data_IF_676799045658
#
_entry.id   IF_676799045658
#
_cell.length_a   1.000
_cell.length_b   1.000
_cell.length_c   1.000
_cell.angle_alpha   90.00
_cell.angle_beta   90.00
_cell.angle_gamma   90.00
#
_symmetry.space_group_name_H-M   'P 1'
#
loop_
_entity.id
_entity.type
_entity.pdbx_description
1 polymer ?
#
# COMPACT_ATOMS: atom_id res chain seq x y z
N UNK A 1 4.08 4.93 -13.53
CA UNK A 1 3.94 3.87 -12.97
C UNK A 1 4.19 3.16 -11.49
N UNK A 2 4.83 3.61 -10.59
CA UNK A 2 4.68 3.87 -9.42
C UNK A 2 3.78 4.46 -8.56
N UNK A 3 2.68 5.01 -8.88
CA UNK A 3 1.81 5.58 -8.72
C UNK A 3 0.45 4.23 -9.02
N UNK A 4 0.74 4.05 -9.70
CA UNK A 4 -0.70 2.88 -10.28
C UNK A 4 -0.34 1.97 -9.91
N UNK A 5 0.88 0.98 -9.06
CA UNK A 5 1.05 -0.01 -8.41
C UNK A 5 0.93 0.17 -7.26
N UNK A 6 1.12 1.54 -6.79
CA UNK A 6 0.80 1.87 -5.05
C UNK A 6 -1.12 1.98 -4.61
N UNK A 7 -1.67 2.66 -6.00
CA UNK A 7 -3.04 2.77 -6.24
C UNK A 7 -3.70 1.33 -6.60
N UNK A 8 -3.06 0.13 -6.98
CA UNK A 8 -3.49 -1.06 -6.90
C UNK A 8 -3.74 -1.78 -5.64
N UNK A 9 -2.30 -1.81 -5.13
CA UNK A 9 -2.14 -2.39 -3.53
C UNK A 9 -2.78 -1.71 -2.51
N UNK A 10 -2.83 -0.19 -2.96
CA UNK A 10 -4.18 0.21 -1.70
C UNK A 10 -3.37 1.22 -0.99
N UNK A 11 -2.14 1.03 -1.10
CA UNK A 11 -0.87 1.96 -0.58
C UNK A 11 -0.71 3.34 -0.58
N UNK A 12 -1.02 3.91 -1.87
CA UNK A 12 -0.87 5.27 -2.45
C UNK A 12 -1.26 6.51 -1.29
N UNK A 13 -2.61 6.30 -0.71
CA UNK A 13 -3.53 6.80 0.39
C UNK A 13 -2.18 7.18 1.60
N UNK A 14 -1.22 6.16 1.84
CA UNK A 14 -0.21 6.35 3.13
C UNK A 14 1.00 6.33 2.40
N UNK A 15 1.28 6.71 1.27
CA UNK A 15 2.60 7.15 0.89
C UNK A 15 2.96 8.77 0.45
N UNK A 16 3.79 9.27 0.99
CA UNK A 16 3.72 10.77 0.87
C UNK A 16 4.63 10.30 -0.90
N UNK A 17 4.69 12.00 -0.80
CA UNK A 17 5.13 12.40 -2.80
C UNK A 17 6.67 11.76 -2.73
N UNK A 18 7.92 11.97 -1.40
CA UNK A 18 8.63 11.60 -1.05
C UNK A 18 8.89 10.22 -1.45
N UNK A 19 8.06 9.13 -0.95
CA UNK A 19 8.59 8.03 -0.80
C UNK A 19 8.44 7.60 -1.94
N UNK A 20 6.79 7.91 -2.73
CA UNK A 20 6.70 7.68 -4.25
C UNK A 20 7.85 8.02 -5.63
N UNK A 21 8.33 9.02 -5.12
CA UNK A 21 9.77 9.44 -5.70
C UNK A 21 11.37 8.93 -5.56
N UNK A 22 11.28 8.37 -4.19
CA UNK A 22 12.19 7.23 -3.94
C UNK A 22 11.92 6.05 -4.71
N UNK A 23 10.67 5.10 -4.20
CA UNK A 23 10.14 4.14 -5.40
C UNK A 23 10.85 4.34 -6.81
N UNK A 24 10.45 5.23 -7.15
CA UNK A 24 10.96 5.67 -8.57
C UNK A 24 12.22 5.92 -8.86
N UNK A 25 12.69 6.34 -8.32
CA UNK A 25 14.52 6.41 -8.40
C UNK A 25 15.11 5.18 -8.00
N UNK A 26 14.78 4.19 -7.24
CA UNK A 26 15.47 3.24 -6.64
C UNK A 26 15.13 1.78 -7.84
N UNK A 27 13.98 1.93 -8.45
CA UNK A 27 13.72 1.14 -9.89
C UNK A 27 14.24 1.59 -10.78
N UNK A 28 14.67 2.68 -11.04
CA UNK A 28 15.39 3.40 -12.64
C UNK A 28 16.63 3.34 -12.47
N UNK A 29 16.79 3.33 -11.10
CA UNK A 29 18.55 2.98 -10.52
C UNK A 29 19.40 1.59 -9.89
N UNK A 30 17.67 0.15 -9.79
CA UNK A 30 18.01 -0.47 -9.79
C UNK A 30 18.64 -0.91 -8.14
N UNK A 31 18.44 0.33 -7.22
CA UNK A 31 19.04 0.51 -6.22
C UNK A 31 18.14 -0.77 -5.15
N UNK A 32 18.55 -0.77 -3.76
CA UNK A 32 18.16 -1.12 -3.08
C UNK A 32 17.70 0.07 -1.63
N UNK A 33 15.96 -0.38 -1.75
CA UNK A 33 15.78 0.53 -0.47
C UNK A 33 15.80 -0.22 0.83
N UNK A 34 16.69 1.13 1.85
CA UNK A 34 16.77 0.47 3.52
C UNK A 34 15.56 1.43 3.51
N UNK A 35 14.46 0.49 4.66
CA UNK A 35 13.56 1.61 5.23
C UNK A 35 12.98 0.25 6.04
N UNK A 36 12.39 0.94 7.11
CA UNK A 36 11.69 0.00 7.97
C UNK A 36 9.98 -0.02 7.60
N UNK A 37 9.88 1.24 6.62
CA UNK A 37 8.29 1.36 6.45
C UNK A 37 7.37 0.29 5.76
N UNK A 38 6.75 -0.45 6.50
CA UNK A 38 5.67 -1.49 5.62
C UNK A 38 5.27 -0.72 4.46
N UNK A 39 4.58 0.42 4.46
CA UNK A 39 3.81 0.58 3.18
C UNK A 39 5.33 0.90 1.99
N UNK A 40 6.23 1.12 2.05
CA UNK A 40 7.25 1.43 1.69
C UNK A 40 7.80 0.14 0.60
N UNK A 41 7.87 -1.30 1.69
CA UNK A 41 8.47 -2.04 1.48
C UNK A 41 7.36 -2.84 0.71
N UNK A 42 6.01 -2.46 0.92
CA UNK A 42 5.09 -3.63 -0.41
C UNK A 42 5.06 -2.82 -1.53
N UNK A 43 4.87 -1.89 -1.54
CA UNK A 43 5.18 -1.52 -2.86
C UNK A 43 6.58 -1.43 -4.01
N UNK A 44 8.06 -1.78 -3.04
CA UNK A 44 8.86 -2.15 -3.25
C UNK A 44 9.15 -3.38 -3.81
N UNK A 45 8.05 -4.53 -3.21
CA UNK A 45 8.54 -5.73 -3.06
C UNK A 45 7.51 -6.16 -3.97
N UNK A 46 5.70 -5.04 -4.47
CA UNK A 46 5.51 -5.47 -6.05
C UNK A 46 6.26 -5.08 -6.97
N UNK A 47 6.86 -3.84 -7.07
CA UNK A 47 7.71 -3.57 -7.93
C UNK A 47 9.08 -4.32 -8.24
N UNK A 48 9.43 -5.74 -7.40
CA UNK A 48 10.63 -6.44 -7.27
C UNK A 48 11.58 -5.78 -7.42
N UNK A 49 11.72 -4.44 -6.38
CA UNK A 49 12.73 -3.69 -5.88
C UNK A 49 12.97 -4.19 -4.69
N UNK A 50 14.46 -4.50 -4.69
CA UNK A 50 15.15 -5.16 -3.34
C UNK A 50 15.16 -4.17 -2.45
N UNK A 51 14.76 -4.71 -1.08
CA UNK A 51 14.67 -3.47 0.23
C UNK A 51 15.14 -4.20 1.46
N UNK A 52 16.14 -3.62 2.08
CA UNK A 52 16.33 -4.09 3.66
C UNK A 52 15.98 -3.27 4.43
N UNK A 53 15.45 -4.02 5.23
CA UNK A 53 14.50 -3.66 6.92
C UNK A 53 16.05 -3.46 7.48
N UNK A 54 15.48 -2.03 8.38
CA UNK A 54 17.26 -2.19 9.90
C UNK A 54 16.69 -2.78 11.02
N UNK A 55 15.66 -2.78 11.28
CA UNK A 55 14.91 -3.26 13.23
C UNK A 55 14.16 -4.00 12.26
N UNK A 56 13.22 -4.06 11.64
CA UNK A 56 12.40 -5.01 11.71
C UNK A 56 11.86 -6.58 10.96
N UNK A 57 11.79 -6.99 11.02
CA UNK A 57 11.25 -8.20 10.06
C UNK A 57 11.22 -8.24 8.49
N UNK A 58 11.50 -6.79 8.37
CA UNK A 58 11.12 -6.80 6.87
C UNK A 58 9.46 -7.38 6.29
N UNK A 59 8.74 -6.78 5.50
CA UNK A 59 7.66 -7.53 4.83
C UNK A 59 7.87 -8.92 3.86
N UNK A 60 7.15 -9.80 4.52
CA UNK A 60 7.29 -11.66 4.08
C UNK A 60 6.32 -11.72 2.59
N UNK A 61 5.31 -11.26 2.58
CA UNK A 61 4.13 -11.11 1.82
C UNK A 61 3.68 -9.84 1.36
N UNK A 62 3.08 -9.81 0.09
CA UNK A 62 2.16 -8.65 -0.83
C UNK A 62 1.14 -8.59 -0.15
N UNK A 63 0.62 -7.10 0.82
CA UNK A 63 -0.22 -6.67 1.40
C UNK A 63 -1.61 -6.13 -0.12
N UNK A 64 -2.90 -6.54 0.07
CA UNK A 64 -3.60 -5.94 -0.94
C UNK A 64 -4.65 -5.22 0.30
N UNK A 65 -4.68 -3.73 0.12
CA UNK A 65 -6.03 -3.27 0.75
C UNK A 65 -7.19 -3.17 0.31
N UNK A 66 -8.31 -2.88 0.92
CA UNK A 66 -10.02 -2.75 0.60
C UNK A 66 -10.37 -2.00 2.14
N UNK A 67 -11.51 -1.74 1.40
CA UNK A 67 -12.21 -0.77 2.33
C UNK A 67 -13.70 -1.71 2.49
N UNK A 68 -13.67 -1.48 3.92
CA UNK A 68 -15.04 -2.13 4.81
C UNK A 68 -15.65 -1.61 5.15
N UNK A 69 -17.21 -1.58 4.83
CA UNK A 69 -18.17 -0.84 5.63
C UNK A 69 -18.56 -1.87 7.16
N UNK A 70 -18.08 -1.74 8.41
CA UNK A 70 -18.83 -2.07 9.61
C UNK A 70 -20.03 -2.16 9.81
N UNK A 71 -20.95 -1.57 9.44
CA UNK A 71 -22.52 -1.45 9.62
C UNK A 71 -23.17 -2.53 8.15
N UNK A 72 -23.11 -2.41 6.90
CA UNK A 72 -23.43 -2.62 5.63
C UNK A 72 -22.25 -3.83 5.95
N UNK A 73 -21.39 -4.49 6.52
CA UNK A 73 -20.34 -5.55 6.20
C UNK A 73 -20.19 -5.90 4.46
N UNK A 74 -20.03 -4.64 3.36
CA UNK A 74 -19.69 -4.70 2.54
C UNK A 74 -18.60 -4.06 2.12
N UNK A 75 -18.09 -4.83 1.44
CA UNK A 75 -16.23 -4.34 0.77
C UNK A 75 -16.62 -3.44 -0.77
N UNK A 76 -16.02 -2.71 -0.14
CA UNK A 76 -15.45 -1.55 -1.74
C UNK A 76 -14.10 -1.23 -2.08
N UNK A 77 -14.42 -0.42 -3.45
CA UNK A 77 -13.08 -0.28 -4.04
C UNK A 77 -12.45 1.08 -2.93
N UNK A 78 -11.30 1.14 -3.03
CA UNK A 78 -10.09 2.24 -2.60
C UNK A 78 -10.74 3.46 -2.20
N UNK A 79 -11.38 3.87 -3.47
CA UNK A 79 -11.08 5.27 -3.34
C UNK A 79 -12.74 5.76 -2.45
N UNK A 80 -13.36 4.92 -1.76
CA UNK A 80 -14.38 5.93 -1.27
C UNK A 80 -14.56 5.63 0.23
N UNK A 81 -14.43 6.90 0.81
CA UNK A 81 -13.97 7.18 2.28
C UNK A 81 -15.66 6.53 3.05
N UNK A 82 -16.51 7.18 2.91
CA UNK A 82 -17.57 6.61 3.53
C UNK A 82 -18.96 5.87 2.70
N UNK A 83 -19.91 4.94 3.37
CA UNK A 83 -20.49 4.05 3.01
C UNK A 83 -21.69 4.88 2.32
N UNK A 84 -21.82 4.31 0.48
CA UNK A 84 -22.76 5.20 0.20
C UNK A 84 -24.16 4.52 0.37
N UNK A 85 -24.20 3.62 1.33
CA UNK A 85 -25.18 2.73 1.61
C UNK A 85 -25.46 3.39 2.97
N UNK A 86 -25.03 3.69 3.80
CA UNK A 86 -25.35 4.28 5.03
C UNK A 86 -24.38 5.22 5.75
N UNK A 87 -23.81 5.92 4.95
CA UNK A 87 -22.86 7.28 5.57
C UNK A 87 -22.15 6.58 6.49
N UNK A 88 -21.49 5.48 6.74
CA UNK A 88 -20.55 5.23 7.73
C UNK A 88 -18.88 5.53 7.24
N UNK A 89 -18.03 5.73 7.66
CA UNK A 89 -16.82 6.04 7.43
C UNK A 89 -16.14 4.24 7.62
N UNK A 90 -15.30 3.92 6.00
CA UNK A 90 -15.13 2.60 5.65
C UNK A 90 -13.81 2.76 6.52
N UNK A 91 -13.67 1.16 6.97
CA UNK A 91 -12.19 0.43 7.84
C UNK A 91 -11.18 0.17 6.49
N UNK A 92 -9.87 0.26 6.78
CA UNK A 92 -9.37 -0.53 5.79
C UNK A 92 -8.32 -1.18 6.27
N UNK A 93 -8.71 -2.75 5.53
CA UNK A 93 -8.56 -4.22 6.03
C UNK A 93 -7.97 -5.09 5.06
N UNK A 94 -6.61 -5.41 5.15
CA UNK A 94 -6.46 -6.06 4.47
C UNK A 94 -6.89 -7.22 3.54
N UNK A 95 -7.23 -7.48 2.59
CA UNK A 95 -7.50 -8.09 1.06
C UNK A 95 -6.71 -9.85 1.87
N UNK A 96 -7.36 -10.68 2.75
CA UNK A 96 -7.68 -12.31 2.86
C UNK A 96 -7.09 -12.97 1.21
N UNK A 97 -6.10 -13.74 1.34
CA UNK A 97 -6.37 -14.67 0.32
C UNK A 97 -7.65 -15.60 -0.28
#
# INVERSE_FOLDING_TARGET
>A
EVEAIAKKTGDLEKLSKTDIQVLALAKELKATIISDDYNIQNVAKKLKIEFLPVFSKGIKEIFFWKKYCPNCKKYFKSELEECPICGAKLKRVPKTK
#
